data_IF_312639461361
#
_entry.id   IF_312639461361
#
_cell.length_a   1.000
_cell.length_b   1.000
_cell.length_c   1.000
_cell.angle_alpha   90.00
_cell.angle_beta   90.00
_cell.angle_gamma   90.00
#
_symmetry.space_group_name_H-M   'P 1'
#
loop_
_entity.id
_entity.type
_entity.pdbx_description
1 polymer ?
#
# COMPACT_ATOMS: atom_id res chain seq x y z
N UNK A 1 -14.13 27.27 -49.32
CA UNK A 1 -12.59 28.15 -48.40
C UNK A 1 -12.12 26.48 -48.68
N UNK A 2 -10.44 26.51 -48.61
CA UNK A 2 -9.60 25.68 -48.59
C UNK A 2 -9.44 24.53 -46.73
N UNK A 3 -9.58 23.98 -46.86
CA UNK A 3 -9.36 22.77 -45.52
C UNK A 3 -8.37 23.79 -44.55
N UNK A 4 -7.15 24.74 -45.15
CA UNK A 4 -6.07 25.57 -44.00
C UNK A 4 -6.61 26.30 -43.46
N UNK A 5 -7.68 27.30 -44.90
CA UNK A 5 -8.53 28.64 -44.46
C UNK A 5 -9.64 28.43 -43.30
N UNK A 6 -10.47 26.91 -43.63
CA UNK A 6 -11.53 26.73 -42.42
C UNK A 6 -10.82 26.16 -41.51
N UNK A 7 -9.72 25.61 -41.07
CA UNK A 7 -9.20 24.93 -39.50
C UNK A 7 -8.62 26.13 -39.15
N UNK A 8 -8.16 27.12 -39.61
CA UNK A 8 -8.29 28.81 -39.03
C UNK A 8 -9.04 29.14 -38.53
N UNK A 9 -10.18 29.39 -39.36
CA UNK A 9 -11.38 29.67 -39.02
C UNK A 9 -12.15 29.37 -37.74
N UNK A 10 -12.10 27.66 -37.85
CA UNK A 10 -12.29 27.17 -36.73
C UNK A 10 -11.40 27.01 -35.33
N UNK A 11 -10.45 27.21 -35.31
CA UNK A 11 -9.60 27.13 -34.54
C UNK A 11 -8.63 25.98 -34.06
N UNK A 12 -9.00 25.01 -35.15
CA UNK A 12 -8.30 23.61 -35.30
C UNK A 12 -7.27 23.12 -35.76
N UNK A 13 -6.64 22.07 -35.95
CA UNK A 13 -5.16 21.81 -36.47
C UNK A 13 -6.50 21.10 -37.98
N UNK A 14 -5.79 21.44 -39.19
CA UNK A 14 -6.49 20.59 -40.32
C UNK A 14 -6.26 18.99 -40.37
N UNK A 15 -5.61 18.44 -39.48
CA UNK A 15 -5.84 17.13 -39.54
C UNK A 15 -7.04 16.72 -38.64
N UNK A 16 -7.98 17.33 -37.70
CA UNK A 16 -9.02 17.68 -37.16
C UNK A 16 -9.97 17.47 -38.01
N UNK A 17 -10.16 18.27 -38.97
CA UNK A 17 -10.92 17.93 -40.11
C UNK A 17 -11.15 17.35 -41.13
N UNK A 18 -9.96 17.07 -41.90
CA UNK A 18 -9.79 15.60 -42.54
C UNK A 18 -9.82 14.12 -41.77
N UNK A 19 -9.72 14.16 -40.13
CA UNK A 19 -10.33 13.06 -38.84
C UNK A 19 -12.03 13.18 -39.31
N UNK A 20 -12.33 14.55 -38.88
CA UNK A 20 -14.41 14.52 -38.99
C UNK A 20 -14.75 14.16 -40.75
N UNK A 21 -14.10 14.56 -41.49
CA UNK A 21 -14.40 13.81 -42.95
C UNK A 21 -14.02 12.39 -43.26
N UNK A 22 -12.98 11.62 -42.67
CA UNK A 22 -13.14 10.44 -42.98
C UNK A 22 -14.35 9.60 -41.60
N UNK A 23 -14.82 10.57 -40.61
CA UNK A 23 -15.50 9.87 -39.57
C UNK A 23 -17.04 10.42 -40.27
N UNK A 24 -17.26 10.34 -41.71
CA UNK A 24 -18.52 11.38 -41.82
C UNK A 24 -19.09 12.13 -40.74
N UNK A 25 -18.57 12.77 -40.07
CA UNK A 25 -19.09 13.86 -38.95
C UNK A 25 -19.20 15.45 -39.42
N UNK A 26 -18.17 15.50 -40.71
CA UNK A 26 -18.16 16.75 -41.33
C UNK A 26 -17.13 16.85 -42.65
N UNK A 27 -18.15 16.94 -43.83
CA UNK A 27 -17.91 16.75 -45.04
C UNK A 27 -17.49 17.71 -46.22
N UNK A 28 -16.69 18.18 -46.54
CA UNK A 28 -16.54 19.06 -47.55
C UNK A 28 -17.57 18.74 -48.48
N UNK A 29 -18.21 20.59 -48.69
CA UNK A 29 -19.12 20.75 -49.95
C UNK A 29 -18.46 20.45 -51.45
N UNK A 30 -17.32 20.20 -51.29
CA UNK A 30 -16.69 19.88 -52.74
C UNK A 30 -15.45 19.43 -52.42
N UNK A 31 -14.88 18.53 -53.35
CA UNK A 31 -13.79 17.85 -53.82
C UNK A 31 -13.30 18.29 -54.82
N UNK A 32 -11.93 18.47 -55.18
CA UNK A 32 -11.96 18.50 -56.51
C UNK A 32 -10.95 17.92 -57.19
N UNK A 33 -11.57 16.87 -58.17
CA UNK A 33 -11.23 15.73 -58.67
C UNK A 33 -9.95 15.60 -59.13
N UNK A 34 -9.29 16.76 -59.68
CA UNK A 34 -8.28 16.45 -60.51
C UNK A 34 -7.07 16.28 -59.39
N UNK A 35 -7.03 17.07 -58.27
CA UNK A 35 -6.48 17.94 -57.64
C UNK A 35 -6.31 17.10 -55.91
N UNK A 36 -7.35 16.57 -55.93
CA UNK A 36 -8.53 16.12 -54.46
C UNK A 36 -8.35 17.03 -53.64
N UNK A 37 -8.38 18.63 -53.85
CA UNK A 37 -8.22 19.61 -52.64
C UNK A 37 -9.53 19.56 -52.35
N UNK A 38 -9.74 19.93 -50.87
CA UNK A 38 -11.20 19.29 -50.27
C UNK A 38 -11.51 21.32 -50.13
N UNK A 39 -13.00 21.46 -50.01
CA UNK A 39 -13.07 23.22 -50.17
C UNK A 39 -14.78 22.81 -49.06
N UNK A 40 -14.77 23.26 -48.12
CA UNK A 40 -15.52 23.62 -47.28
C UNK A 40 -16.32 24.98 -47.28
N UNK A 41 -17.72 25.17 -46.76
CA UNK A 41 -18.44 26.82 -46.31
C UNK A 41 -18.12 27.32 -45.09
N UNK A 42 -18.18 28.54 -44.89
CA UNK A 42 -18.49 29.59 -43.65
C UNK A 42 -19.20 28.52 -42.80
N UNK A 43 -20.49 28.19 -43.16
CA UNK A 43 -21.69 27.80 -42.37
C UNK A 43 -21.36 26.55 -42.19
N UNK A 44 -20.47 26.04 -42.48
CA UNK A 44 -20.41 24.40 -41.38
C UNK A 44 -19.33 24.31 -40.26
N UNK A 45 -19.22 26.03 -40.24
CA UNK A 45 -18.17 26.11 -38.93
C UNK A 45 -19.14 26.22 -37.89
N UNK A 46 -20.66 25.93 -37.88
CA UNK A 46 -21.98 25.95 -36.91
C UNK A 46 -21.91 24.55 -36.55
N UNK A 47 -21.46 23.82 -37.47
CA UNK A 47 -21.56 21.74 -37.41
C UNK A 47 -20.19 21.49 -36.75
N UNK A 48 -19.41 22.16 -36.65
CA UNK A 48 -17.87 22.05 -36.30
C UNK A 48 -17.97 22.58 -34.98
N UNK A 49 -18.96 23.74 -34.51
CA UNK A 49 -19.25 24.03 -33.43
C UNK A 49 -19.95 22.69 -32.29
N UNK A 50 -20.88 22.76 -33.11
CA UNK A 50 -22.15 21.69 -32.27
C UNK A 50 -21.43 20.41 -32.11
N UNK A 51 -20.16 19.81 -33.31
CA UNK A 51 -19.38 18.74 -32.77
C UNK A 51 -18.75 18.68 -31.62
N UNK A 52 -18.22 19.66 -31.69
CA UNK A 52 -17.45 19.94 -30.80
C UNK A 52 -17.82 20.14 -29.25
N UNK A 53 -19.00 20.78 -29.40
CA UNK A 53 -19.83 20.77 -27.45
C UNK A 53 -20.00 19.81 -27.63
N UNK A 54 -20.54 18.42 -28.74
CA UNK A 54 -21.27 17.26 -28.02
C UNK A 54 -19.92 16.50 -27.56
N UNK A 55 -18.65 16.24 -28.49
CA UNK A 55 -17.17 15.81 -28.05
C UNK A 55 -17.39 16.10 -26.60
N UNK A 56 -17.18 17.26 -25.95
CA UNK A 56 -16.74 18.25 -24.75
C UNK A 56 -17.91 17.61 -23.73
N UNK A 57 -19.29 17.28 -24.14
CA UNK A 57 -19.97 16.46 -23.52
C UNK A 57 -19.68 14.89 -22.94
N UNK A 58 -18.73 14.43 -23.40
CA UNK A 58 -18.75 12.96 -23.47
C UNK A 58 -19.00 12.03 -24.71
N UNK A 59 -19.92 12.40 -25.38
CA UNK A 59 -20.71 12.06 -26.66
C UNK A 59 -19.41 11.47 -27.60
N UNK A 60 -19.71 9.95 -27.87
CA UNK A 60 -19.23 9.35 -29.06
C UNK A 60 -18.95 9.47 -30.08
N UNK A 61 -18.35 9.45 -30.92
CA UNK A 61 -18.31 10.51 -32.68
C UNK A 61 -19.57 9.49 -33.21
N UNK A 62 -20.30 8.15 -32.69
CA UNK A 62 -21.07 7.90 -33.05
C UNK A 62 -22.11 8.34 -32.67
N UNK A 63 -23.03 8.94 -31.87
CA UNK A 63 -23.46 9.33 -30.82
C UNK A 63 -23.70 11.04 -31.52
N UNK A 64 -22.46 11.42 -32.09
CA UNK A 64 -22.82 12.55 -32.06
C UNK A 64 -23.05 12.97 -33.96
N UNK A 65 -22.80 11.39 -34.78
CA UNK A 65 -23.52 11.44 -36.06
C UNK A 65 -25.12 11.24 -35.84
N UNK A 66 -25.50 10.61 -34.68
CA UNK A 66 -26.89 10.67 -34.80
C UNK A 66 -27.45 11.64 -34.45
N UNK A 67 -27.15 12.73 -33.83
CA UNK A 67 -27.32 13.77 -32.67
C UNK A 67 -27.17 15.06 -33.99
N UNK A 68 -26.49 15.06 -35.21
CA UNK A 68 -25.80 16.09 -35.92
C UNK A 68 -27.09 16.84 -36.89
N UNK A 69 -28.07 15.41 -37.04
CA UNK A 69 -29.49 15.56 -38.07
C UNK A 69 -30.92 15.49 -37.10
N UNK A 70 -30.27 15.32 -36.03
CA UNK A 70 -31.54 15.30 -35.23
C UNK A 70 -32.04 16.63 -34.58
N UNK A 71 -33.46 16.81 -34.13
CA UNK A 71 -34.32 18.12 -33.94
C UNK A 71 -33.56 18.35 -32.27
N UNK A 72 -34.25 19.30 -32.10
CA UNK A 72 -33.55 19.79 -30.48
C UNK A 72 -33.89 19.37 -29.26
N UNK A 73 -35.45 18.59 -29.61
CA UNK A 73 -35.52 17.52 -28.69
C UNK A 73 -35.12 16.43 -28.15
N UNK A 74 -34.79 15.67 -29.17
CA UNK A 74 -33.82 14.67 -29.48
C UNK A 74 -32.75 14.70 -28.96
N UNK A 75 -32.09 15.98 -29.05
CA UNK A 75 -31.00 16.55 -28.74
C UNK A 75 -30.69 16.44 -26.85
N UNK A 76 -31.85 17.38 -26.89
CA UNK A 76 -31.96 17.79 -25.44
C UNK A 76 -32.43 16.33 -24.28
N UNK A 77 -32.99 14.99 -25.17
CA UNK A 77 -33.21 14.09 -24.50
C UNK A 77 -32.02 13.63 -24.34
N UNK A 78 -31.21 13.09 -24.63
CA UNK A 78 -29.54 13.08 -25.29
C UNK A 78 -28.74 13.43 -24.59
N UNK A 79 -28.80 14.76 -24.27
CA UNK A 79 -27.85 15.09 -22.64
C UNK A 79 -28.33 14.81 -21.77
N UNK A 80 -29.96 14.70 -21.54
CA UNK A 80 -30.89 14.46 -20.34
C UNK A 80 -30.10 12.81 -20.11
N UNK A 81 -30.08 12.01 -21.24
CA UNK A 81 -29.87 11.02 -20.50
C UNK A 81 -28.04 10.74 -20.33
N UNK A 82 -27.57 11.93 -21.01
CA UNK A 82 -25.77 11.84 -20.85
C UNK A 82 -25.65 12.45 -19.22
N UNK A 83 -26.45 13.04 -18.99
CA UNK A 83 -26.33 13.69 -17.45
C UNK A 83 -26.51 12.57 -16.44
N UNK A 84 -27.69 11.84 -16.62
CA UNK A 84 -28.00 10.62 -15.77
C UNK A 84 -27.05 9.56 -15.70
N UNK A 85 -26.10 8.95 -17.02
CA UNK A 85 -25.57 7.97 -17.22
C UNK A 85 -23.84 8.75 -16.16
N UNK A 86 -23.57 10.20 -16.38
CA UNK A 86 -22.68 10.38 -15.73
C UNK A 86 -22.71 10.62 -14.03
N UNK A 87 -24.22 10.95 -13.56
CA UNK A 87 -24.54 11.10 -12.21
C UNK A 87 -24.50 9.58 -11.97
N UNK A 88 -24.43 8.73 -12.41
CA UNK A 88 -25.01 7.21 -11.99
C UNK A 88 -23.53 6.61 -11.83
N UNK A 89 -22.58 6.96 -12.86
CA UNK A 89 -21.56 6.43 -12.88
C UNK A 89 -20.53 7.56 -11.48
N UNK A 90 -20.12 8.94 -11.39
CA UNK A 90 -19.94 9.70 -10.25
C UNK A 90 -20.73 8.76 -8.62
N UNK A 91 -21.85 8.56 -8.79
CA UNK A 91 -22.44 7.83 -7.39
C UNK A 91 -21.87 6.63 -7.55
N UNK A 92 -21.47 5.47 -8.45
CA UNK A 92 -20.92 4.38 -8.14
C UNK A 92 -19.23 4.70 -7.87
N UNK A 93 -18.77 5.72 -8.24
CA UNK A 93 -17.26 6.04 -7.32
C UNK A 93 -16.94 6.36 -6.24
N UNK A 94 -18.53 7.01 -5.69
CA UNK A 94 -18.15 7.40 -4.16
C UNK A 94 -18.54 6.01 -3.61
N UNK A 95 -19.11 5.52 -3.54
CA UNK A 95 -19.75 4.24 -3.32
C UNK A 95 -18.32 3.63 -3.08
N UNK A 96 -17.40 2.96 -4.01
CA UNK A 96 -16.37 2.64 -3.92
C UNK A 96 -15.52 3.20 -2.88
N UNK A 97 -15.46 4.60 -3.13
CA UNK A 97 -14.31 5.59 -2.36
C UNK A 97 -15.17 4.99 -0.66
N UNK A 98 -15.92 5.00 -0.69
CA UNK A 98 -16.76 5.07 1.17
C UNK A 98 -16.24 3.75 1.17
N UNK A 99 -16.44 2.56 0.44
CA UNK A 99 -16.26 0.90 0.77
C UNK A 99 -14.87 1.01 1.33
N UNK A 100 -13.18 2.02 0.49
CA UNK A 100 -12.39 1.85 1.07
C UNK A 100 -12.25 2.78 2.54
N UNK A 101 -12.85 3.61 2.25
CA UNK A 101 -12.52 4.46 3.87
C UNK A 101 -13.18 3.79 5.19
N UNK A 102 -13.76 2.71 4.82
CA UNK A 102 -14.43 2.02 5.95
C UNK A 102 -13.71 0.58 5.93
N UNK A 103 -13.07 0.32 5.00
CA UNK A 103 -11.94 -0.95 5.61
C UNK A 103 -10.85 -0.26 5.80
N UNK A 104 -10.18 0.94 5.55
CA UNK A 104 -9.15 1.76 6.46
C UNK A 104 -9.29 1.88 7.75
N UNK A 105 -11.38 1.64 8.26
CA UNK A 105 -11.12 2.51 9.38
C UNK A 105 -11.25 1.49 10.31
N UNK A 106 -11.56 0.31 9.47
CA UNK A 106 -11.78 -0.79 10.02
C UNK A 106 -10.33 -1.49 10.61
N UNK A 107 -9.38 -2.02 9.24
CA UNK A 107 -8.44 -2.02 9.87
C UNK A 107 -7.75 -1.36 11.01
N UNK A 108 -7.44 0.21 11.27
CA UNK A 108 -7.13 0.77 11.99
C UNK A 108 -7.45 0.88 13.56
N UNK A 109 -9.28 0.23 13.36
CA UNK A 109 -9.30 0.10 14.80
C UNK A 109 -8.85 -1.33 15.21
N UNK A 110 -8.73 -3.05 14.60
CA UNK A 110 -7.88 -3.83 14.84
C UNK A 110 -6.32 -3.03 15.10
N UNK A 111 -5.53 -2.48 14.34
CA UNK A 111 -4.43 -2.12 14.80
C UNK A 111 -4.27 -1.70 16.66
N UNK A 112 -5.39 -0.69 16.66
CA UNK A 112 -5.49 0.24 17.92
C UNK A 112 -5.48 -1.05 18.96
N UNK A 113 -6.61 -1.92 18.53
CA UNK A 113 -7.23 -3.22 19.77
C UNK A 113 -5.75 -4.03 19.88
N UNK A 114 -4.70 -4.51 18.95
CA UNK A 114 -3.96 -4.85 19.05
C UNK A 114 -2.92 -4.28 19.91
N UNK A 115 -2.44 -2.90 19.85
CA UNK A 115 -1.61 -1.85 20.67
C UNK A 115 -1.93 -1.70 21.62
N UNK A 116 -3.26 -1.82 21.76
CA UNK A 116 -3.86 -1.75 23.48
C UNK A 116 -3.45 -3.23 24.22
N UNK A 117 -3.73 -4.46 23.64
CA UNK A 117 -3.45 -5.62 24.28
C UNK A 117 -1.75 -6.10 24.73
N UNK A 118 -1.09 -5.13 23.62
CA UNK A 118 0.43 -5.17 23.78
C UNK A 118 1.00 -4.44 24.59
N UNK A 119 0.54 -3.14 24.72
CA UNK A 119 0.82 -2.01 25.48
C UNK A 119 0.42 -2.69 27.33
N UNK A 120 -0.45 -3.23 27.42
CA UNK A 120 -1.39 -3.63 28.54
C UNK A 120 -0.31 -5.08 29.22
N UNK A 121 -0.12 -5.97 28.51
CA UNK A 121 0.73 -7.15 28.48
C UNK A 121 2.24 -6.68 29.14
N UNK A 122 2.45 -5.55 28.08
CA UNK A 122 3.71 -4.95 28.53
C UNK A 122 3.83 -4.04 30.17
N UNK A 123 2.57 -3.54 30.60
CA UNK A 123 2.77 -2.61 31.65
C UNK A 123 2.34 -4.23 33.16
N UNK A 124 1.78 -5.17 32.75
CA UNK A 124 1.80 -6.34 33.52
C UNK A 124 3.18 -7.31 33.54
N UNK A 125 4.30 -6.61 32.92
CA UNK A 125 5.20 -7.32 33.02
C UNK A 125 6.64 -6.40 33.55
N UNK A 126 7.52 -7.13 34.39
CA UNK A 126 8.38 -6.74 35.08
C UNK A 126 9.97 -7.23 34.51
N UNK A 127 10.35 -6.31 33.65
CA UNK A 127 11.74 -6.55 32.71
C UNK A 127 13.23 -6.44 34.12
N UNK A 128 12.77 -6.45 35.26
CA UNK A 128 13.98 -6.15 36.48
C UNK A 128 14.96 -7.71 36.20
N UNK A 129 14.29 -8.95 36.58
CA UNK A 129 14.87 -9.95 36.96
C UNK A 129 15.86 -10.35 35.54
N UNK A 130 14.91 -10.40 34.57
CA UNK A 130 15.45 -10.75 33.69
C UNK A 130 16.55 -10.06 32.22
N UNK A 131 16.28 -9.09 32.38
CA UNK A 131 16.80 -7.84 31.20
C UNK A 131 17.97 -7.15 32.54
N UNK A 132 17.45 -6.92 33.83
CA UNK A 132 18.28 -6.16 34.05
C UNK A 132 17.77 -4.49 34.37
N UNK A 133 17.20 -4.42 33.80
CA UNK A 133 16.84 -2.62 33.53
C UNK A 133 15.50 -2.57 34.30
N UNK A 134 15.82 -1.02 34.70
CA UNK A 134 15.07 -0.86 35.65
C UNK A 134 13.33 0.01 34.98
N UNK A 135 12.87 0.53 36.13
CA UNK A 135 11.41 1.23 35.11
C UNK A 135 11.44 2.22 33.90
N UNK A 136 12.86 3.28 34.30
CA UNK A 136 12.60 4.79 33.36
C UNK A 136 13.21 3.89 32.11
N UNK A 137 14.04 2.99 31.70
CA UNK A 137 14.31 2.50 30.55
C UNK A 137 13.08 1.67 30.05
N UNK A 138 12.57 1.29 30.71
CA UNK A 138 11.80 0.21 30.52
C UNK A 138 10.18 1.13 29.83
N UNK A 139 9.80 2.35 30.63
CA UNK A 139 8.70 3.46 30.17
C UNK A 139 9.48 4.05 28.48
N UNK A 140 10.88 3.88 28.25
CA UNK A 140 11.28 4.35 27.53
C UNK A 140 10.95 3.30 26.02
N UNK A 141 11.48 2.21 26.10
CA UNK A 141 11.04 0.66 25.63
C UNK A 141 9.23 0.73 25.16
N UNK A 142 8.55 0.77 26.02
CA UNK A 142 7.02 0.92 25.66
C UNK A 142 6.69 2.40 25.04
N UNK A 143 7.46 3.21 25.03
CA UNK A 143 7.42 4.39 24.00
C UNK A 143 7.83 4.14 22.57
N UNK A 144 8.95 3.71 22.60
CA UNK A 144 8.93 2.82 21.24
C UNK A 144 8.08 2.57 20.64
N UNK A 145 7.62 1.33 21.25
CA UNK A 145 6.51 0.45 20.50
C UNK A 145 5.20 1.45 20.13
N UNK A 146 4.85 2.49 21.14
CA UNK A 146 3.65 2.92 20.60
C UNK A 146 4.03 3.39 19.51
N UNK A 147 5.22 4.29 19.55
CA UNK A 147 5.80 5.58 18.07
C UNK A 147 5.58 4.49 16.94
N UNK A 148 6.02 2.59 17.43
CA UNK A 148 5.74 2.00 16.49
C UNK A 148 4.05 2.13 15.68
N UNK A 149 3.64 1.58 16.76
CA UNK A 149 2.02 1.77 16.31
C UNK A 149 1.52 3.03 15.30
N UNK A 150 2.02 4.11 16.17
CA UNK A 150 1.72 5.52 15.43
C UNK A 150 2.11 5.94 13.86
N UNK A 151 3.30 5.24 13.69
CA UNK A 151 4.32 5.55 12.60
C UNK A 151 2.80 4.05 11.28
N UNK A 152 2.61 3.38 11.95
CA UNK A 152 1.90 2.60 11.22
C UNK A 152 0.43 3.27 10.65
N UNK A 153 -0.37 3.68 11.53
CA UNK A 153 -1.21 4.32 11.42
C UNK A 153 -1.29 5.49 10.96
N UNK A 154 -0.32 6.46 11.25
CA UNK A 154 -0.03 7.77 9.93
C UNK A 154 0.20 7.75 8.79
N UNK A 155 1.23 6.56 8.22
CA UNK A 155 1.52 6.64 7.09
C UNK A 155 0.84 5.08 6.61
N UNK A 156 -0.28 4.79 6.74
CA UNK A 156 -1.11 3.50 6.30
C UNK A 156 -0.05 2.52 6.18
N UNK A 157 0.85 2.10 6.59
CA UNK A 157 1.85 1.07 6.21
C UNK A 157 1.41 -0.33 7.19
N UNK A 158 0.23 -1.04 6.70
CA UNK A 158 -0.18 -2.39 7.41
C UNK A 158 0.52 -3.39 6.64
N UNK A 159 1.60 -3.47 6.06
CA UNK A 159 2.59 -4.36 5.62
C UNK A 159 3.31 -4.48 6.84
N UNK A 160 3.46 -3.74 7.74
CA UNK A 160 4.49 -3.79 8.93
C UNK A 160 3.87 -4.64 10.04
N UNK A 161 2.43 -5.19 10.14
CA UNK A 161 1.49 -5.77 10.71
C UNK A 161 1.92 -6.99 10.90
N UNK A 162 2.49 -7.56 9.38
CA UNK A 162 2.82 -8.99 9.11
C UNK A 162 3.42 -10.28 10.26
N UNK A 163 4.10 -9.23 10.69
CA UNK A 163 5.12 -9.33 11.91
C UNK A 163 4.36 -9.92 13.59
N UNK A 164 3.18 -9.64 13.79
CA UNK A 164 2.51 -9.23 15.14
C UNK A 164 1.62 -10.49 15.05
N UNK A 165 1.46 -11.30 14.43
CA UNK A 165 0.75 -12.42 14.26
C UNK A 165 1.83 -13.46 15.54
N UNK A 166 1.48 -13.37 16.62
CA UNK A 166 1.83 -14.28 17.91
C UNK A 166 0.69 -14.60 18.11
N UNK A 167 0.26 -15.77 17.05
CA UNK A 167 -1.00 -16.52 17.21
C UNK A 167 -0.79 -17.49 18.23
N UNK A 168 -0.39 -17.61 19.39
CA UNK A 168 -0.89 -19.03 20.29
C UNK A 168 -0.91 -20.36 19.84
N UNK A 169 -1.88 -20.25 18.65
CA UNK A 169 -2.57 -21.10 18.37
C UNK A 169 -2.41 -21.65 17.01
N UNK A 170 -1.34 -21.10 15.82
CA UNK A 170 -0.46 -21.48 14.83
C UNK A 170 -0.04 -22.96 15.24
N UNK A 171 -0.03 -23.67 14.92
CA UNK A 171 0.60 -25.30 15.24
C UNK A 171 1.27 -25.85 14.24
N UNK A 172 0.79 -24.84 12.67
CA UNK A 172 2.14 -25.04 11.75
C UNK A 172 3.43 -24.34 11.73
N UNK A 173 3.83 -23.18 12.53
CA UNK A 173 4.73 -22.57 12.55
C UNK A 173 6.04 -22.60 13.43
N UNK A 174 5.78 -24.37 14.22
CA UNK A 174 6.27 -24.90 14.79
C UNK A 174 7.29 -25.42 14.67
N UNK A 175 7.80 -25.66 13.20
CA UNK A 175 9.69 -26.77 13.04
C UNK A 175 10.47 -26.12 11.92
N UNK A 176 10.14 -24.91 11.64
CA UNK A 176 11.14 -24.87 10.59
C UNK A 176 12.34 -23.49 10.51
N UNK A 177 12.32 -22.41 11.28
CA UNK A 177 13.47 -21.76 11.55
C UNK A 177 14.87 -22.12 11.19
N UNK A 178 15.51 -22.84 12.62
CA UNK A 178 16.42 -24.04 12.61
C UNK A 178 16.92 -24.79 10.96
N UNK A 179 15.81 -25.37 10.43
CA UNK A 179 16.05 -25.91 9.52
C UNK A 179 15.65 -25.12 7.82
N UNK A 180 15.65 -23.99 8.13
CA UNK A 180 15.53 -23.09 6.88
C UNK A 180 17.05 -23.03 6.18
N UNK A 181 17.02 -23.02 4.90
CA UNK A 181 18.42 -23.03 4.23
C UNK A 181 18.63 -21.84 4.49
N UNK A 182 18.08 -21.15 4.24
CA UNK A 182 18.23 -19.31 4.15
C UNK A 182 18.68 -18.61 5.49
N UNK A 183 18.80 -19.38 6.74
CA UNK A 183 18.65 -19.05 7.56
C UNK A 183 19.98 -19.28 7.96
N UNK A 184 20.84 -18.90 8.94
CA UNK A 184 22.12 -19.14 9.54
C UNK A 184 22.69 -18.69 10.86
N UNK A 185 22.67 -19.78 11.89
CA UNK A 185 22.99 -19.45 13.43
C UNK A 185 24.37 -18.75 13.17
N UNK A 186 24.21 -17.70 13.71
CA UNK A 186 25.52 -16.64 14.26
C UNK A 186 25.67 -16.71 15.77
N UNK A 187 25.21 -16.74 16.91
CA UNK A 187 24.84 -17.02 17.97
C UNK A 187 24.03 -17.94 18.67
N UNK A 188 24.26 -18.77 19.74
CA UNK A 188 23.27 -19.29 20.28
C UNK A 188 23.64 -19.25 21.69
N UNK A 189 23.14 -19.69 22.69
CA UNK A 189 23.08 -19.74 24.35
C UNK A 189 21.97 -21.03 24.74
N UNK A 190 22.24 -21.87 25.96
CA UNK A 190 21.24 -22.94 26.14
C UNK A 190 21.80 -22.64 27.45
N UNK A 191 20.89 -23.53 28.68
CA UNK A 191 20.70 -23.65 29.82
C UNK A 191 20.95 -22.07 30.79
N UNK A 192 20.59 -20.81 29.99
CA UNK A 192 20.81 -20.01 30.91
C UNK A 192 19.16 -19.18 32.11
N UNK A 193 19.66 -18.72 32.72
CA UNK A 193 18.59 -18.08 33.52
C UNK A 193 17.69 -16.87 33.34
N UNK A 194 18.51 -15.70 33.06
CA UNK A 194 17.99 -14.34 32.71
C UNK A 194 19.19 -13.97 31.34
N UNK A 195 18.22 -13.12 30.61
CA UNK A 195 19.18 -12.81 29.55
C UNK A 195 20.19 -11.53 29.48
N UNK A 196 20.36 -10.72 30.69
CA UNK A 196 21.08 -9.84 31.12
C UNK A 196 22.36 -10.88 31.49
N UNK A 197 22.04 -11.92 31.73
CA UNK A 197 24.04 -12.80 32.07
C UNK A 197 24.78 -13.08 30.54
N UNK A 198 23.56 -12.51 29.41
CA UNK A 198 24.76 -12.84 27.75
C UNK A 198 24.61 -12.06 27.12
N UNK A 199 23.26 -10.66 27.29
CA UNK A 199 23.18 -9.88 26.59
C UNK A 199 24.01 -9.18 25.69
N UNK A 200 25.48 -8.67 26.57
CA UNK A 200 26.50 -7.90 25.80
C UNK A 200 26.90 -9.10 24.57
N UNK A 201 27.08 -10.00 24.85
CA UNK A 201 27.56 -11.41 23.88
C UNK A 201 26.72 -11.52 22.77
N UNK A 202 25.97 -10.53 22.32
CA UNK A 202 25.02 -10.65 20.78
C UNK A 202 24.88 -9.57 20.49
N UNK A 203 24.35 -8.56 21.47
CA UNK A 203 23.69 -7.08 20.95
C UNK A 203 24.51 -6.44 20.41
N UNK A 204 25.24 -6.75 19.87
CA UNK A 204 25.75 -5.94 19.01
C UNK A 204 25.90 -5.99 17.39
N UNK A 205 24.87 -5.46 16.61
CA UNK A 205 24.01 -6.00 15.90
C UNK A 205 24.85 -4.84 14.39
N UNK A 206 24.62 -5.50 13.10
CA UNK A 206 25.21 -5.06 11.94
C UNK A 206 23.34 -3.66 11.33
N UNK A 207 23.31 -3.24 10.74
CA UNK A 207 22.46 -2.41 10.06
C UNK A 207 22.28 -3.05 8.78
N UNK A 208 23.08 -4.10 8.38
CA UNK A 208 22.90 -4.10 6.86
C UNK A 208 22.29 -5.23 7.03
N UNK A 209 21.69 -6.73 7.98
CA UNK A 209 21.41 -7.46 7.97
C UNK A 209 20.34 -7.40 8.95
N UNK A 210 19.12 -8.72 8.22
CA UNK A 210 17.95 -9.28 9.07
C UNK A 210 18.53 -10.25 9.83
N UNK A 211 17.40 -9.96 11.07
CA UNK A 211 18.10 -10.72 12.57
C UNK A 211 16.57 -11.41 12.57
N UNK A 212 16.84 -12.79 13.06
CA UNK A 212 15.83 -13.27 14.15
C UNK A 212 16.23 -13.71 15.03
N UNK A 213 15.47 -13.41 16.05
CA UNK A 213 15.48 -13.96 17.43
C UNK A 213 14.82 -15.02 17.90
N UNK A 214 15.12 -16.28 18.08
CA UNK A 214 14.43 -17.55 18.43
C UNK A 214 14.93 -17.98 20.06
N UNK A 215 13.97 -18.04 20.66
CA UNK A 215 13.42 -17.96 21.71
C UNK A 215 12.55 -19.90 22.06
N UNK A 216 13.75 -20.73 22.95
CA UNK A 216 13.00 -21.65 23.31
C UNK A 216 12.69 -21.65 25.00
N UNK A 217 11.48 -21.20 25.80
CA UNK A 217 11.25 -20.90 27.29
C UNK A 217 10.83 -22.26 27.93
N UNK A 218 11.33 -22.57 29.03
CA UNK A 218 10.94 -23.23 30.36
C UNK A 218 9.45 -22.48 30.57
N UNK A 219 8.32 -23.34 30.64
CA UNK A 219 7.24 -23.22 30.99
C UNK A 219 6.86 -21.39 32.54
N UNK A 220 7.24 -21.31 33.13
CA UNK A 220 7.33 -20.71 34.08
C UNK A 220 7.56 -19.23 33.33
N UNK A 221 7.58 -18.87 32.07
CA UNK A 221 8.22 -17.61 31.77
C UNK A 221 6.43 -17.24 30.90
N UNK A 222 5.77 -16.98 31.50
CA UNK A 222 4.26 -17.21 31.28
C UNK A 222 4.18 -15.66 30.13
N UNK A 223 4.61 -14.69 30.31
CA UNK A 223 4.77 -13.58 29.60
C UNK A 223 5.42 -12.98 28.58
N UNK A 224 5.14 -13.59 26.85
CA UNK A 224 5.78 -14.00 26.26
C UNK A 224 6.02 -12.66 25.65
N UNK A 225 4.97 -11.67 25.65
CA UNK A 225 4.81 -10.32 24.97
C UNK A 225 5.22 -9.37 25.07
N UNK A 226 5.62 -9.20 26.83
CA UNK A 226 6.33 -8.68 27.71
C UNK A 226 7.80 -9.03 27.56
N UNK A 227 8.01 -10.32 27.10
CA UNK A 227 9.52 -10.58 26.85
C UNK A 227 10.49 -9.90 25.71
N UNK A 228 9.38 -10.38 24.58
CA UNK A 228 9.72 -9.98 23.33
C UNK A 228 10.13 -8.71 22.90
N UNK A 229 9.15 -7.98 23.82
CA UNK A 229 8.77 -6.53 22.92
C UNK A 229 10.43 -5.75 24.18
N UNK A 230 10.24 -6.09 24.73
CA UNK A 230 11.73 -5.61 26.12
C UNK A 230 12.73 -6.35 25.01
N UNK A 231 13.21 -7.07 24.87
CA UNK A 231 14.56 -7.29 24.35
C UNK A 231 14.59 -6.90 22.84
N UNK A 232 13.57 -6.74 21.62
CA UNK A 232 13.40 -6.00 20.50
C UNK A 232 13.56 -4.04 21.24
N UNK A 233 13.04 -3.73 21.55
CA UNK A 233 13.06 -2.64 22.42
C UNK A 233 14.82 -2.35 22.66
N UNK A 234 14.92 -2.94 23.70
CA UNK A 234 16.60 -2.95 24.07
C UNK A 234 17.46 -2.97 22.58
N UNK A 235 17.29 -3.91 22.10
CA UNK A 235 18.63 -3.77 20.77
C UNK A 235 18.33 -2.94 20.40
N UNK A 236 16.93 -2.30 19.55
CA UNK A 236 16.88 -1.12 19.20
C UNK A 236 17.75 -0.09 19.64
N UNK A 237 17.18 0.12 21.57
CA UNK A 237 18.02 1.29 21.70
C UNK A 237 19.86 1.40 21.70
N UNK A 238 20.31 0.00 21.92
CA UNK A 238 21.31 -0.54 21.99
C UNK A 238 22.12 0.18 20.11
N UNK A 239 21.21 -0.61 19.40
CA UNK A 239 21.55 -0.09 17.79
C UNK A 239 20.63 0.46 17.44
N UNK A 240 20.70 2.40 17.22
CA UNK A 240 19.72 3.00 17.05
C UNK A 240 19.76 3.42 15.32
N UNK A 241 20.37 2.30 14.42
CA UNK A 241 20.11 2.63 13.19
C UNK A 241 18.77 1.98 12.29
N UNK A 242 18.09 3.19 11.51
CA UNK A 242 17.06 3.15 10.62
C UNK A 242 16.50 2.11 9.68
N UNK A 243 17.22 1.17 9.50
CA UNK A 243 17.27 -0.07 8.59
C UNK A 243 17.08 -1.54 8.88
N UNK A 244 16.52 -1.82 9.87
CA UNK A 244 17.26 -3.16 10.68
C UNK A 244 15.75 -3.95 10.87
N UNK A 245 15.76 -4.86 10.36
CA UNK A 245 14.28 -5.75 10.10
C UNK A 245 14.93 -6.93 11.81
N UNK A 246 14.05 -6.94 12.84
CA UNK A 246 14.09 -7.60 13.95
C UNK A 246 13.22 -7.89 14.27
N UNK A 247 13.18 -9.66 14.40
CA UNK A 247 12.07 -10.17 14.25
C UNK A 247 12.27 -11.36 15.90
N UNK A 248 11.46 -11.28 16.31
CA UNK A 248 11.57 -12.58 18.00
C UNK A 248 10.24 -13.14 18.19
N UNK A 249 10.73 -14.64 17.97
CA UNK A 249 10.24 -15.95 18.18
C UNK A 249 10.50 -16.47 19.28
N UNK A 250 9.42 -16.99 20.18
CA UNK A 250 9.16 -17.30 21.26
C UNK A 250 8.46 -18.73 21.18
N UNK A 251 9.12 -19.67 21.54
CA UNK A 251 8.28 -21.32 21.87
C UNK A 251 8.58 -22.00 23.63
N UNK A 252 7.63 -23.01 23.90
CA UNK A 252 7.76 -23.56 24.79
C UNK A 252 9.22 -24.34 24.52
N UNK A 253 10.04 -24.29 25.53
CA UNK A 253 11.11 -25.48 25.79
C UNK A 253 10.39 -26.95 25.90
N UNK A 254 11.16 -27.78 25.15
CA UNK A 254 10.87 -29.46 25.26
C UNK A 254 11.91 -29.75 26.16
N UNK A 255 12.73 -29.25 26.61
CA UNK A 255 13.88 -30.28 27.83
C UNK A 255 13.83 -29.55 29.28
N UNK A 256 12.91 -28.40 29.07
CA UNK A 256 12.45 -27.47 30.20
C UNK A 256 13.61 -26.62 30.65
N UNK A 257 14.66 -26.39 29.54
CA UNK A 257 16.09 -25.40 30.14
C UNK A 257 15.64 -24.03 29.13
N UNK A 258 16.22 -22.66 29.22
CA UNK A 258 16.21 -21.73 28.03
C UNK A 258 16.96 -22.10 26.98
N UNK A 259 16.59 -21.90 26.10
CA UNK A 259 17.72 -21.64 24.68
C UNK A 259 17.36 -20.62 23.73
N UNK A 260 18.62 -20.05 23.28
CA UNK A 260 18.32 -18.93 22.23
C UNK A 260 19.07 -18.94 21.37
N UNK A 261 18.39 -18.60 20.04
CA UNK A 261 19.59 -18.42 18.91
C UNK A 261 19.13 -17.35 18.20
N UNK A 262 20.39 -16.88 17.90
CA UNK A 262 20.13 -14.87 16.37
C UNK A 262 20.54 -16.19 15.34
N UNK A 263 19.68 -15.85 14.86
CA UNK A 263 19.83 -16.08 13.04
C UNK A 263 19.64 -14.89 11.87
N UNK A 264 20.41 -15.23 11.07
CA UNK A 264 20.33 -14.24 10.13
C UNK A 264 20.14 -14.85 8.56
N UNK A 265 19.31 -13.62 7.95
CA UNK A 265 18.97 -14.16 6.87
C UNK A 265 20.42 -14.59 6.01
N UNK A 266 20.61 -15.46 5.43
CA UNK A 266 21.81 -15.23 3.79
C UNK A 266 21.44 -14.32 2.77
N UNK A 267 22.10 -13.11 2.50
CA UNK A 267 22.26 -12.27 1.66
C UNK A 267 22.13 -13.03 0.39
N UNK A 268 21.41 -13.15 -0.51
CA UNK A 268 21.74 -13.63 -2.03
C UNK A 268 23.33 -12.85 -2.15
N UNK A 269 24.36 -14.11 -2.35
CA UNK A 269 25.47 -13.85 -2.88
C UNK A 269 24.57 -13.08 -4.37
N UNK A 270 25.25 -11.95 -4.42
CA UNK A 270 25.40 -11.50 -5.63
C UNK A 270 25.47 -12.35 -7.05
N UNK A 271 24.59 -12.27 -7.66
CA UNK A 271 24.55 -13.21 -9.34
C UNK A 271 25.29 -12.65 -10.41
N UNK A 272 26.34 -12.96 -10.33
CA UNK A 272 27.75 -12.62 -10.92
C UNK A 272 27.11 -11.93 -12.37
#
# INVERSE_FOLDING_TARGET
>A
MTIKEFSNLCGCNPQTIRYYDRMNLLKPVKVDDWTGYRFYDERQALDFVKIKNLQTAGFTIDEIKELLDADNEAIYEAFTKKIKEQEDRLNAMLEIQKSYQSEITEMTKKIEEVRAEIIMRMEDYNPSLEFGIGNATYDHVKGQVDDFFDSIIKNRDYNKLEYIDNDENSEEIKQDLLNDPNLVTCYEKHGWDAVKDFYDEFSDLNDSQEYMLLFELASDKSNWTGFANTILGMLILKNKARKRKLDCKINNSKDGNNHFWLLIRKNDEVGK
#
